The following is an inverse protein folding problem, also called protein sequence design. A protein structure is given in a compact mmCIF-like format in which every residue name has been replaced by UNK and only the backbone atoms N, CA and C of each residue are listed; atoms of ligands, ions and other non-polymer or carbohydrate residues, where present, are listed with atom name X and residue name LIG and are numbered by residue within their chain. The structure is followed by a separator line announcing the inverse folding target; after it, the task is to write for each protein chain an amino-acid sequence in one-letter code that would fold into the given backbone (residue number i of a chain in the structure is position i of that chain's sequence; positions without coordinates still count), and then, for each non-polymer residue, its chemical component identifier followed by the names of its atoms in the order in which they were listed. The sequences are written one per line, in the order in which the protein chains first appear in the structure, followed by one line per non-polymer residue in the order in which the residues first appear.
data_IF_038051726300
#
_entry.id   IF_038051726300
#
_cell.length_a   1.000
_cell.length_b   1.000
_cell.length_c   1.000
_cell.angle_alpha   90.00
_cell.angle_beta   90.00
_cell.angle_gamma   90.00
#
_symmetry.space_group_name_H-M   'P 1'
#
loop_
_entity.id
_entity.type
_entity.pdbx_description
1 polymer ?
#
# COMPACT_ATOMS: atom_id res chain seq x y z
N UNK A 1 79.11 17.27 39.37
CA UNK A 1 79.80 16.87 39.39
C UNK A 1 79.07 15.54 37.95
N UNK A 2 79.98 15.72 36.96
CA UNK A 2 79.61 14.74 36.18
C UNK A 2 78.91 14.39 35.39
N UNK A 3 78.61 14.56 33.65
CA UNK A 3 78.68 13.88 33.06
C UNK A 3 78.22 12.71 32.81
N UNK A 4 77.50 12.19 31.46
CA UNK A 4 78.06 12.21 30.37
C UNK A 4 77.25 11.57 29.30
N UNK A 5 77.34 12.31 28.12
CA UNK A 5 76.46 11.86 27.15
C UNK A 5 76.63 10.36 26.21
N UNK A 6 75.79 10.11 25.55
CA UNK A 6 76.44 9.64 24.38
C UNK A 6 74.93 8.99 23.38
N UNK A 7 75.33 9.62 22.46
CA UNK A 7 75.21 9.65 21.16
C UNK A 7 74.22 8.04 20.17
N UNK A 8 73.91 8.58 19.29
CA UNK A 8 73.49 8.15 18.31
C UNK A 8 73.54 6.75 17.93
N UNK A 9 72.08 5.93 17.53
CA UNK A 9 72.25 5.46 16.00
C UNK A 9 70.75 5.85 15.07
N UNK A 10 71.17 6.63 14.24
CA UNK A 10 69.75 6.63 13.25
C UNK A 10 69.68 5.05 12.67
N UNK A 11 68.98 4.89 12.32
CA UNK A 11 68.47 3.47 11.56
C UNK A 11 67.66 3.72 10.54
N UNK A 12 67.32 4.34 8.93
CA UNK A 12 66.68 4.53 8.17
C UNK A 12 66.08 3.31 7.79
N UNK A 13 65.21 3.20 8.27
CA UNK A 13 63.96 2.18 7.74
C UNK A 13 62.93 2.61 6.98
N UNK A 14 63.22 2.25 5.74
CA UNK A 14 62.10 2.41 4.58
C UNK A 14 60.49 1.26 4.82
N UNK A 15 59.67 2.46 5.35
CA UNK A 15 58.37 1.55 5.39
C UNK A 15 58.20 1.83 3.82
N UNK A 16 57.49 0.82 3.00
CA UNK A 16 56.72 0.72 2.15
C UNK A 16 55.31 0.93 2.59
N UNK A 17 55.07 2.33 1.88
CA UNK A 17 53.64 2.23 1.85
C UNK A 17 52.95 1.24 0.93
N UNK A 18 52.33 0.59 1.37
CA UNK A 18 51.09 -0.71 1.17
C UNK A 18 49.78 0.16 1.12
N UNK A 19 49.80 0.58 0.39
CA UNK A 19 47.68 1.36 -0.13
C UNK A 19 47.57 0.35 -0.01
N UNK A 20 46.43 -0.35 1.32
CA UNK A 20 45.17 -0.84 0.94
C UNK A 20 44.34 0.39 0.72
N UNK A 21 43.57 -0.03 -0.57
CA UNK A 21 42.61 0.55 -1.16
C UNK A 21 41.30 -0.22 -0.60
N UNK A 22 41.08 0.06 0.62
CA UNK A 22 39.76 -0.23 0.95
C UNK A 22 38.96 -0.12 0.17
N UNK A 23 38.53 -0.79 -0.71
CA UNK A 23 37.02 -0.95 -1.43
C UNK A 23 36.35 -0.81 -0.51
N UNK A 24 35.70 0.00 -0.41
CA UNK A 24 34.46 0.37 0.32
C UNK A 24 33.51 -0.10 -0.43
N UNK A 25 32.92 -1.36 -1.11
CA UNK A 25 32.06 -1.74 -1.71
C UNK A 25 30.71 -1.76 -0.41
N UNK A 26 30.58 -0.02 -0.42
CA UNK A 26 28.78 -0.22 0.09
C UNK A 26 27.98 -1.10 -0.04
N UNK A 27 27.84 -2.16 1.22
CA UNK A 27 26.49 -2.52 1.21
C UNK A 27 25.53 -1.65 1.84
N UNK A 28 25.38 -0.79 0.46
CA UNK A 28 23.79 -0.07 1.01
C UNK A 28 23.03 -1.08 1.15
N UNK A 29 21.55 -1.10 2.39
CA UNK A 29 20.78 -1.98 2.70
C UNK A 29 19.51 -1.10 1.34
N UNK A 30 20.20 -1.46 0.42
CA UNK A 30 18.72 -1.30 -0.61
C UNK A 30 17.47 -2.16 0.20
N UNK A 31 16.67 -1.29 0.22
CA UNK A 31 14.96 -1.84 0.73
C UNK A 31 14.70 -2.80 -0.16
N UNK A 32 14.16 -4.01 0.10
CA UNK A 32 14.21 -4.68 -1.35
C UNK A 32 12.73 -3.99 -1.80
N UNK A 33 12.28 -2.85 -1.16
CA UNK A 33 11.43 -2.22 -2.07
C UNK A 33 11.54 -1.69 -3.16
N UNK A 34 13.26 -0.86 -2.90
CA UNK A 34 13.57 0.10 -4.33
C UNK A 34 14.02 -0.34 -5.63
N UNK A 35 13.85 -1.82 -5.74
CA UNK A 35 15.12 -2.15 -7.29
C UNK A 35 13.46 -2.43 -8.03
N UNK A 36 13.68 -1.92 -9.40
CA UNK A 36 12.51 -2.01 -10.09
C UNK A 36 13.03 -2.93 -10.90
N UNK A 37 12.26 -4.46 -11.73
CA UNK A 37 12.70 -5.54 -11.73
C UNK A 37 12.33 -5.56 -13.54
N UNK A 38 13.34 -5.51 -14.02
CA UNK A 38 13.75 -5.69 -15.77
C UNK A 38 12.40 -6.28 -16.34
N UNK A 39 12.26 -5.90 -17.19
CA UNK A 39 11.11 -6.78 -18.45
C UNK A 39 11.08 -6.18 -19.41
N UNK A 40 10.74 -6.95 -20.18
CA UNK A 40 10.67 -6.95 -21.96
C UNK A 40 9.35 -6.45 -22.27
N UNK A 41 9.30 -5.87 -23.41
CA UNK A 41 7.62 -5.02 -23.95
C UNK A 41 6.84 -6.15 -24.56
N UNK A 42 5.77 -6.67 -23.88
CA UNK A 42 4.41 -7.57 -24.31
C UNK A 42 3.36 -6.66 -25.23
N UNK A 43 2.42 -6.28 -24.63
CA UNK A 43 1.27 -5.66 -25.05
C UNK A 43 1.75 -4.17 -24.84
N UNK A 44 2.01 -3.63 -23.89
CA UNK A 44 2.67 -2.52 -23.65
C UNK A 44 3.86 -1.81 -24.32
N UNK A 45 3.78 -1.49 -25.54
CA UNK A 45 5.60 -1.00 -25.71
C UNK A 45 5.96 -0.15 -25.59
N UNK A 46 7.18 -0.38 -25.66
CA UNK A 46 7.92 1.22 -25.53
C UNK A 46 7.44 2.39 -26.11
N UNK A 47 7.09 3.58 -25.32
CA UNK A 47 6.67 4.78 -25.40
C UNK A 47 7.80 5.98 -26.12
N UNK A 48 7.76 6.27 -26.95
CA UNK A 48 8.61 7.88 -27.51
C UNK A 48 8.87 8.61 -26.50
N UNK A 49 7.90 8.77 -26.07
CA UNK A 49 7.67 9.80 -24.59
C UNK A 49 7.95 9.95 -23.54
N UNK A 50 8.13 8.46 -23.21
CA UNK A 50 8.91 8.02 -21.76
C UNK A 50 10.53 7.65 -21.96
N UNK A 51 10.94 7.81 -22.92
CA UNK A 51 12.57 7.25 -23.06
C UNK A 51 12.98 8.39 -22.37
N UNK A 52 13.84 8.33 -21.56
CA UNK A 52 14.55 8.94 -20.70
C UNK A 52 13.52 9.80 -19.92
N UNK A 53 12.29 9.67 -19.53
CA UNK A 53 11.30 10.26 -18.69
C UNK A 53 12.03 10.00 -17.12
N UNK A 54 12.83 10.77 -16.35
CA UNK A 54 12.65 10.19 -15.11
C UNK A 54 11.21 10.47 -14.25
N UNK A 55 10.82 9.05 -13.44
CA UNK A 55 9.36 8.94 -12.87
C UNK A 55 10.02 8.43 -11.80
N UNK A 56 9.45 9.08 -10.42
CA UNK A 56 8.81 8.38 -9.07
C UNK A 56 7.66 7.63 -8.64
N UNK A 57 7.52 6.53 -8.26
CA UNK A 57 6.54 5.68 -7.98
C UNK A 57 6.55 5.46 -6.48
N UNK A 58 4.88 6.02 -5.87
CA UNK A 58 5.28 5.96 -4.28
C UNK A 58 4.28 5.22 -3.97
N UNK A 59 4.26 3.75 -3.21
CA UNK A 59 3.24 3.39 -2.62
C UNK A 59 3.01 3.15 -0.70
N UNK A 60 2.12 2.90 -0.64
CA UNK A 60 2.04 2.50 0.59
C UNK A 60 2.58 1.17 1.40
N UNK A 61 2.51 1.16 2.50
CA UNK A 61 3.47 0.01 3.46
C UNK A 61 2.81 -1.42 3.84
N UNK A 62 1.50 -1.75 2.71
CA UNK A 62 1.49 -2.71 2.99
C UNK A 62 1.23 -3.02 1.77
N UNK A 63 0.85 -5.05 1.64
CA UNK A 63 0.67 -6.18 0.54
C UNK A 63 0.36 -5.29 -0.42
N UNK A 64 -0.80 -5.34 -0.74
CA UNK A 64 -1.65 -4.76 -1.70
C UNK A 64 -1.05 -3.30 -2.77
N UNK A 65 -0.12 -2.32 -1.75
CA UNK A 65 -0.10 -1.34 -2.32
C UNK A 65 1.79 -1.68 -2.63
N UNK A 66 2.16 -2.67 -1.73
CA UNK A 66 3.79 -3.09 -2.46
C UNK A 66 3.35 -3.59 -3.82
N UNK A 67 2.73 -4.56 -3.85
CA UNK A 67 2.24 -5.23 -5.55
C UNK A 67 1.86 -4.33 -6.46
N UNK A 68 1.03 -3.22 -6.48
CA UNK A 68 0.91 -2.00 -6.85
C UNK A 68 1.53 -1.35 -7.40
N UNK A 69 2.62 -0.53 -6.20
CA UNK A 69 3.59 -0.18 -6.95
C UNK A 69 4.73 -0.89 -8.00
N UNK A 70 4.98 -1.57 -7.35
CA UNK A 70 5.63 -2.72 -7.79
C UNK A 70 5.62 -2.97 -9.36
N UNK A 71 4.16 -2.84 -10.19
CA UNK A 71 3.89 -3.31 -11.20
C UNK A 71 3.76 -1.74 -12.02
N UNK A 72 3.42 -0.55 -11.35
CA UNK A 72 3.39 0.91 -11.58
C UNK A 72 5.06 1.06 -12.16
N UNK A 73 6.10 0.72 -11.20
CA UNK A 73 7.43 1.02 -11.65
C UNK A 73 7.54 0.46 -12.55
N UNK A 74 7.24 -1.49 -12.74
CA UNK A 74 7.72 -2.44 -13.44
C UNK A 74 7.09 -2.01 -15.13
N UNK A 75 6.26 -1.50 -14.91
CA UNK A 75 5.41 -1.61 -16.47
C UNK A 75 5.93 0.02 -16.85
N UNK A 76 6.51 1.45 -16.18
CA UNK A 76 6.67 2.66 -16.50
C UNK A 76 8.38 2.28 -17.01
N UNK A 77 8.97 1.62 -16.51
CA UNK A 77 10.04 1.36 -16.98
C UNK A 77 10.43 0.40 -18.06
N UNK A 78 9.61 -0.58 -18.42
CA UNK A 78 9.25 -1.42 -19.24
C UNK A 78 8.71 -0.75 -20.65
N UNK A 79 7.91 0.37 -20.30
CA UNK A 79 7.57 1.70 -21.37
C UNK A 79 8.55 2.60 -21.91
N UNK A 80 10.12 2.74 -20.96
CA UNK A 80 10.84 3.42 -21.70
C UNK A 80 11.39 4.60 -20.43
N UNK A 81 10.44 4.40 -18.98
CA UNK A 81 11.18 5.37 -18.51
C UNK A 81 12.69 5.39 -17.43
N UNK A 82 13.03 5.96 -16.74
CA UNK A 82 13.74 5.59 -16.00
C UNK A 82 13.19 5.95 -13.99
N UNK A 83 13.04 4.59 -13.52
CA UNK A 83 11.70 5.00 -12.68
C UNK A 83 12.78 4.68 -10.94
N UNK A 84 11.87 5.38 -9.95
CA UNK A 84 12.85 5.91 -8.73
C UNK A 84 11.30 4.39 -8.14
N UNK A 85 11.59 4.08 -7.59
CA UNK A 85 10.28 3.16 -6.82
C UNK A 85 11.12 3.40 -5.65
N UNK A 86 9.26 3.89 -4.74
CA UNK A 86 9.33 4.51 -3.55
C UNK A 86 7.99 4.02 -2.51
N UNK A 87 8.27 2.56 -3.29
CA UNK A 87 7.23 1.97 -2.69
C UNK A 87 7.28 1.27 -1.29
N UNK A 88 6.41 1.15 -0.38
CA UNK A 88 7.17 0.83 1.27
C UNK A 88 6.65 2.25 2.04
N UNK A 89 5.90 3.54 1.77
CA UNK A 89 6.15 4.33 2.63
C UNK A 89 4.61 4.65 3.32
N UNK A 90 5.29 4.82 4.49
CA UNK A 90 4.11 4.80 5.90
C UNK A 90 3.12 5.27 6.00
N UNK A 91 1.88 5.41 5.61
CA UNK A 91 0.83 5.59 5.58
C UNK A 91 0.11 6.26 4.40
N UNK A 92 -1.15 6.60 4.19
CA UNK A 92 -1.53 7.57 2.99
C UNK A 92 -0.97 8.94 3.48
N UNK A 93 -0.86 9.28 4.44
CA UNK A 93 -0.50 10.74 4.87
C UNK A 93 0.53 10.91 4.16
N UNK A 94 1.74 10.08 4.11
CA UNK A 94 2.82 10.04 3.80
C UNK A 94 3.24 10.64 2.13
N UNK A 95 2.61 9.46 1.31
CA UNK A 95 2.34 8.97 -0.21
C UNK A 95 1.36 10.84 -0.60
N UNK A 96 0.83 10.97 0.37
CA UNK A 96 -0.25 11.92 -0.05
C UNK A 96 0.61 13.64 0.27
N UNK A 97 1.40 13.60 0.82
CA UNK A 97 2.52 15.04 0.71
C UNK A 97 3.32 14.96 -0.12
N UNK A 98 4.03 13.82 -0.20
CA UNK A 98 4.70 13.32 -1.25
C UNK A 98 4.37 14.10 -2.76
N UNK A 99 3.35 13.48 -2.94
CA UNK A 99 2.44 13.72 -4.25
C UNK A 99 2.50 15.42 -4.26
N UNK A 100 1.71 16.40 -3.27
CA UNK A 100 1.52 17.66 -2.80
C UNK A 100 2.68 18.36 -2.96
N UNK A 101 3.87 18.22 -2.75
CA UNK A 101 5.05 18.55 -2.46
C UNK A 101 6.26 18.05 -3.82
N UNK A 102 5.77 17.20 -5.21
CA UNK A 102 5.98 17.12 -5.96
C UNK A 102 7.00 15.93 -6.06
N UNK A 103 7.39 15.98 -4.91
CA UNK A 103 8.77 14.62 -4.47
C UNK A 103 8.47 13.10 -5.62
N UNK A 104 7.31 13.08 -5.97
CA UNK A 104 6.40 11.89 -6.43
C UNK A 104 5.76 12.16 -7.65
N UNK A 105 5.91 11.64 -8.64
CA UNK A 105 5.07 11.64 -9.83
C UNK A 105 3.52 10.95 -9.67
N UNK A 106 3.77 9.97 -9.39
CA UNK A 106 2.56 8.87 -9.50
C UNK A 106 2.89 8.12 -8.03
N UNK A 107 1.33 7.75 -7.91
CA UNK A 107 0.84 6.78 -6.66
C UNK A 107 -0.11 5.69 -7.13
N UNK A 108 -0.47 4.44 -6.86
CA UNK A 108 -1.86 4.18 -6.66
C UNK A 108 -2.76 4.31 -5.73
N UNK A 109 -3.56 4.50 -5.19
CA UNK A 109 -4.30 5.17 -4.27
C UNK A 109 -6.20 4.55 -4.57
N UNK A 110 -6.92 5.00 -3.62
CA UNK A 110 -8.30 4.94 -3.58
C UNK A 110 -8.83 5.94 -3.64
N UNK A 111 -10.24 5.75 -4.27
CA UNK A 111 -11.27 7.09 -4.47
C UNK A 111 -11.52 7.35 -2.95
N UNK A 112 -11.90 6.49 -2.21
CA UNK A 112 -12.37 6.11 -0.77
C UNK A 112 -11.52 7.47 0.01
N UNK A 113 -10.26 6.47 -0.24
CA UNK A 113 -9.12 7.72 0.84
C UNK A 113 -9.00 9.12 -0.21
N UNK A 114 -9.41 9.39 -1.44
CA UNK A 114 -9.22 10.29 -2.18
C UNK A 114 -10.24 11.11 -1.42
N UNK A 115 -11.46 10.75 -1.49
CA UNK A 115 -12.92 11.72 -1.32
C UNK A 115 -12.64 12.15 0.49
N UNK A 116 -12.71 10.71 1.62
CA UNK A 116 -12.62 10.86 2.80
C UNK A 116 -11.52 11.48 3.29
N UNK A 117 -10.59 11.05 3.42
CA UNK A 117 -8.94 11.30 3.92
C UNK A 117 -8.59 12.66 3.46
N UNK A 118 -8.51 12.35 2.11
CA UNK A 118 -7.82 13.93 1.29
C UNK A 118 -8.21 15.03 1.21
N UNK A 119 -9.57 14.79 1.48
CA UNK A 119 -10.42 15.97 0.37
C UNK A 119 -11.63 16.35 2.13
N UNK A 120 -11.64 15.80 3.48
CA UNK A 120 -11.88 15.92 4.10
C UNK A 120 -13.26 16.09 4.20
N UNK A 121 -13.97 15.08 3.04
CA UNK A 121 -15.44 14.78 3.42
C UNK A 121 -16.21 13.98 4.18
N UNK A 122 -16.91 13.89 4.90
CA UNK A 122 -17.34 12.96 6.14
C UNK A 122 -18.37 12.00 5.41
N UNK A 123 -18.98 12.31 4.42
CA UNK A 123 -20.01 11.45 4.00
C UNK A 123 -19.72 10.62 2.54
N UNK A 124 -19.52 9.34 3.01
CA UNK A 124 -19.66 8.62 0.74
C UNK A 124 -20.87 8.97 -0.01
N UNK A 125 -19.91 8.78 -1.28
CA UNK A 125 -20.32 9.18 -2.04
C UNK A 125 -21.12 7.98 -2.84
N UNK A 126 -22.43 7.49 -3.60
CA UNK A 126 -22.84 6.24 -3.53
C UNK A 126 -22.56 6.28 -5.27
N UNK A 127 -22.13 5.00 -5.22
CA UNK A 127 -21.60 4.54 -6.73
C UNK A 127 -20.28 4.74 -7.23
N UNK A 128 -19.47 4.29 -7.88
CA UNK A 128 -18.39 3.94 -8.43
C UNK A 128 -17.61 5.46 -8.93
N UNK A 129 -18.33 5.62 -10.04
CA UNK A 129 -18.16 6.68 -11.22
C UNK A 129 -18.67 8.07 -10.80
N UNK A 130 -19.86 8.38 -9.60
CA UNK A 130 -19.77 9.45 -9.16
C UNK A 130 -18.84 9.70 -8.63
N UNK A 131 -18.58 9.20 -7.21
CA UNK A 131 -17.40 9.08 -6.17
C UNK A 131 -15.95 9.09 -6.90
N UNK A 132 -15.98 8.65 -8.05
CA UNK A 132 -14.53 8.68 -8.76
C UNK A 132 -14.55 10.22 -9.54
N UNK A 133 -15.49 10.59 -10.13
CA UNK A 133 -15.67 12.00 -10.84
C UNK A 133 -15.58 13.35 -9.70
N UNK A 134 -16.13 13.08 -8.39
CA UNK A 134 -16.17 13.95 -7.50
C UNK A 134 -14.23 14.11 -6.88
N UNK A 135 -13.89 13.02 -6.37
CA UNK A 135 -12.58 13.03 -6.38
C UNK A 135 -11.80 13.77 -7.54
N UNK A 136 -11.91 13.51 -8.71
CA UNK A 136 -11.01 13.63 -10.17
C UNK A 136 -11.24 15.20 -10.04
N UNK A 137 -12.62 15.72 -9.77
CA UNK A 137 -12.80 17.27 -10.07
C UNK A 137 -12.06 17.94 -8.80
N UNK A 138 -12.45 17.36 -7.56
CA UNK A 138 -11.91 18.36 -6.35
C UNK A 138 -10.34 18.35 -6.52
N UNK A 139 -9.51 17.18 -6.87
CA UNK A 139 -8.13 17.25 -6.91
C UNK A 139 -7.53 17.86 -7.72
N UNK A 140 -7.94 18.13 -9.06
CA UNK A 140 -7.26 18.85 -9.98
C UNK A 140 -6.35 20.31 -9.55
N UNK A 141 -7.44 20.68 -8.30
CA UNK A 141 -6.74 21.94 -7.95
C UNK A 141 -5.96 21.73 -7.43
N UNK A 142 -5.64 20.60 -6.53
CA UNK A 142 -3.94 20.54 -5.86
C UNK A 142 -3.15 19.92 -7.20
N UNK A 143 -3.42 20.19 -8.37
CA UNK A 143 -2.66 19.51 -9.45
C UNK A 143 -2.25 18.37 -9.46
N UNK A 144 -2.90 17.28 -9.47
CA UNK A 144 -3.51 15.98 -8.91
C UNK A 144 -4.62 15.60 -9.94
N UNK A 145 -3.94 14.38 -11.23
CA UNK A 145 -5.04 13.70 -11.89
C UNK A 145 -5.11 12.52 -11.29
N UNK A 146 -6.77 11.94 -11.01
CA UNK A 146 -6.84 10.75 -11.37
C UNK A 146 -6.84 9.83 -11.88
N UNK A 147 -6.56 8.79 -12.32
CA UNK A 147 -7.18 7.94 -13.73
C UNK A 147 -8.05 7.27 -13.41
N UNK A 148 -8.95 6.59 -15.08
CA UNK A 148 -10.05 5.96 -14.66
C UNK A 148 -9.97 4.38 -13.73
N UNK A 149 -10.69 4.26 -12.78
CA UNK A 149 -10.28 3.41 -11.45
C UNK A 149 -10.86 1.85 -12.23
N UNK A 150 -9.92 1.35 -11.50
CA UNK A 150 -9.99 -0.47 -12.04
C UNK A 150 -11.00 -0.86 -10.98
N UNK A 151 -11.67 -1.79 -11.62
CA UNK A 151 -13.33 -2.52 -11.27
C UNK A 151 -12.93 -3.16 -9.76
N UNK A 152 -11.74 -3.13 -9.39
CA UNK A 152 -11.57 -3.52 -7.76
C UNK A 152 -12.22 -2.16 -6.63
N UNK A 153 -12.86 -2.89 -5.63
CA UNK A 153 -13.01 -2.57 -4.21
C UNK A 153 -12.45 -2.93 -3.40
N UNK A 154 -11.32 -2.14 -3.06
CA UNK A 154 -10.61 -2.62 -1.68
C UNK A 154 -11.19 -1.94 -0.35
N UNK A 155 -12.41 -2.21 -0.28
CA UNK A 155 -13.27 -1.05 1.01
C UNK A 155 -12.80 -2.18 2.28
N UNK A 156 -13.03 -0.87 3.44
CA UNK A 156 -12.75 -1.34 4.59
C UNK A 156 -13.91 -2.58 5.52
N UNK A 157 -13.38 -3.49 5.98
CA UNK A 157 -14.57 -4.23 6.90
C UNK A 157 -14.26 -4.44 8.40
N UNK A 158 -14.88 -5.60 9.18
CA UNK A 158 -14.64 -6.07 9.93
C UNK A 158 -15.21 -7.10 9.98
N UNK A 159 -13.94 -8.62 10.38
CA UNK A 159 -13.91 -9.70 10.03
C UNK A 159 -13.41 -10.43 11.80
N UNK A 160 -14.40 -11.85 11.65
CA UNK A 160 -13.53 -12.72 12.83
C UNK A 160 -14.20 -14.18 12.84
N UNK A 161 -13.34 -14.83 13.56
CA UNK A 161 -13.57 -16.18 12.82
C UNK A 161 -14.61 -17.01 12.44
N UNK A 162 -14.93 -17.67 11.68
CA UNK A 162 -15.93 -18.32 10.79
C UNK A 162 -16.70 -19.18 12.46
N UNK A 163 -15.81 -19.92 12.65
CA UNK A 163 -16.35 -20.44 14.26
C UNK A 163 -17.00 -19.93 14.94
N UNK A 164 -16.36 -18.83 15.49
CA UNK A 164 -17.30 -17.82 16.57
C UNK A 164 -18.49 -16.76 15.79
N UNK A 165 -18.52 -16.38 15.03
CA UNK A 165 -19.23 -16.18 13.95
C UNK A 165 -20.50 -16.91 13.73
N UNK A 166 -20.39 -18.19 13.72
CA UNK A 166 -21.36 -19.38 14.03
C UNK A 166 -22.04 -19.93 15.26
N UNK A 167 -21.52 -19.46 15.94
CA UNK A 167 -21.67 -19.51 17.83
C UNK A 167 -22.14 -17.97 18.40
N UNK A 168 -21.89 -16.78 17.91
CA UNK A 168 -22.52 -15.83 17.75
C UNK A 168 -23.48 -15.07 17.51
N UNK A 169 -23.73 -16.66 16.23
CA UNK A 169 -25.00 -16.09 15.05
C UNK A 169 -25.21 -15.00 14.45
N UNK A 170 -24.11 -14.45 13.59
CA UNK A 170 -23.78 -13.09 13.55
C UNK A 170 -23.16 -13.23 11.89
N UNK A 171 -23.46 -11.97 11.26
CA UNK A 171 -23.37 -11.81 9.38
C UNK A 171 -23.11 -10.61 9.19
N UNK A 172 -23.54 -9.65 10.03
CA UNK A 172 -23.90 -8.36 9.42
C UNK A 172 -22.98 -7.03 10.76
N UNK A 173 -22.69 -6.46 10.60
CA UNK A 173 -22.45 -4.96 11.53
C UNK A 173 -23.10 -4.52 12.54
N UNK A 174 -24.28 -4.76 12.03
CA UNK A 174 -26.31 -4.28 12.99
C UNK A 174 -26.04 -5.23 14.04
N UNK A 175 -25.70 -5.76 13.92
CA UNK A 175 -25.36 -7.66 14.70
C UNK A 175 -25.09 -7.47 15.84
N UNK A 176 -23.70 -6.30 16.15
CA UNK A 176 -22.74 -6.27 16.97
C UNK A 176 -23.72 -5.90 18.30
N UNK A 177 -24.66 -4.74 18.45
CA UNK A 177 -25.41 -4.50 18.76
C UNK A 177 -26.34 -5.03 20.13
N UNK A 178 -26.63 -6.32 19.63
CA UNK A 178 -27.01 -7.31 20.26
C UNK A 178 -26.07 -8.19 21.19
N UNK A 179 -24.67 -8.39 21.32
CA UNK A 179 -23.96 -8.85 21.68
C UNK A 179 -23.26 -8.25 23.18
N UNK A 180 -23.38 -9.18 24.27
CA UNK A 180 -22.23 -8.76 25.00
C UNK A 180 -21.41 -8.21 25.15
N UNK A 181 -20.80 -7.51 26.06
CA UNK A 181 -19.93 -6.15 26.16
C UNK A 181 -18.84 -6.78 26.39
N UNK A 182 -18.50 -7.79 26.52
CA UNK A 182 -17.12 -9.00 26.75
C UNK A 182 -16.89 -9.36 25.51
N UNK A 183 -17.93 -9.45 24.40
CA UNK A 183 -17.57 -9.77 23.09
C UNK A 183 -17.16 -8.70 22.31
N UNK A 184 -17.21 -7.60 22.58
CA UNK A 184 -16.91 -6.65 21.80
C UNK A 184 -15.83 -6.01 22.07
N UNK A 185 -14.87 -6.95 21.30
CA UNK A 185 -13.17 -6.45 21.37
C UNK A 185 -13.17 -6.65 19.85
N UNK A 186 -12.25 -5.44 19.69
CA UNK A 186 -11.75 -4.91 18.34
C UNK A 186 -10.21 -4.85 17.95
N UNK A 187 -9.82 -5.11 17.17
CA UNK A 187 -8.42 -4.47 16.86
C UNK A 187 -8.29 -4.28 15.53
N UNK A 188 -7.99 -2.98 15.41
CA UNK A 188 -7.56 -1.79 14.58
C UNK A 188 -6.28 -1.17 14.14
N UNK A 189 -6.18 -0.73 12.78
CA UNK A 189 -4.79 -0.21 12.90
C UNK A 189 -5.30 1.58 12.76
N UNK A 190 -3.70 2.08 13.11
CA UNK A 190 -3.28 3.45 14.09
C UNK A 190 -4.44 4.25 13.27
N UNK A 191 -4.56 4.26 11.61
CA UNK A 191 -4.85 5.19 10.85
C UNK A 191 -6.20 4.96 10.81
N UNK A 192 -6.97 4.02 10.75
CA UNK A 192 -8.46 3.90 10.79
C UNK A 192 -8.79 4.50 12.23
N UNK A 193 -8.31 3.55 13.29
CA UNK A 193 -8.78 4.47 14.42
C UNK A 193 -9.21 6.12 14.51
N UNK A 194 -8.58 6.66 13.41
CA UNK A 194 -8.51 8.76 13.29
C UNK A 194 -9.49 8.89 12.16
N UNK A 195 -9.78 7.86 11.12
CA UNK A 195 -10.30 8.35 9.90
C UNK A 195 -11.80 8.74 10.22
N UNK A 196 -12.40 9.63 9.39
CA UNK A 196 -13.93 10.02 9.52
C UNK A 196 -14.52 8.80 8.58
N UNK A 197 -13.78 8.44 8.12
CA UNK A 197 -14.83 7.02 7.75
C UNK A 197 -13.81 5.18 8.55
N UNK A 198 -13.85 5.92 9.57
CA UNK A 198 -12.91 4.91 10.47
C UNK A 198 -13.37 4.31 11.43
N UNK A 199 -13.08 3.99 12.82
CA UNK A 199 -13.57 2.96 13.57
C UNK A 199 -14.28 4.01 14.74
N UNK A 200 -14.62 4.99 15.20
CA UNK A 200 -15.36 5.67 15.73
C UNK A 200 -16.41 6.17 15.18
N UNK A 201 -16.16 6.47 13.86
CA UNK A 201 -17.69 7.35 13.11
C UNK A 201 -18.71 5.64 13.29
N UNK A 202 -17.86 4.44 12.59
CA UNK A 202 -18.24 3.03 12.05
C UNK A 202 -19.53 2.89 13.45
N UNK A 203 -18.53 2.36 15.00
CA UNK A 203 -19.29 2.45 16.31
C UNK A 203 -20.62 3.26 16.50
N UNK A 204 -20.38 4.89 15.80
CA UNK A 204 -21.64 5.23 16.08
C UNK A 204 -22.74 5.18 14.93
N UNK A 205 -22.37 5.08 13.82
CA UNK A 205 -23.57 4.38 12.57
C UNK A 205 -24.05 3.48 12.86
N UNK A 206 -23.57 1.93 13.30
CA UNK A 206 -23.86 0.91 14.28
C UNK A 206 -24.54 0.98 15.54
N UNK A 207 -24.89 2.52 16.48
CA UNK A 207 -25.40 1.96 17.72
C UNK A 207 -24.35 2.04 18.72
N UNK A 208 -23.06 1.58 17.87
CA UNK A 208 -22.07 1.39 19.26
C UNK A 208 -21.11 2.86 19.66
N UNK A 209 -20.58 2.42 21.37
CA UNK A 209 -19.84 3.35 21.42
C UNK A 209 -18.80 3.07 22.02
N UNK A 210 -17.98 3.88 22.87
CA UNK A 210 -16.48 3.44 23.21
C UNK A 210 -16.84 3.32 24.96
N UNK A 211 -17.94 3.38 25.54
CA UNK A 211 -18.92 2.45 26.55
C UNK A 211 -19.05 1.04 26.73
N UNK A 212 -19.75 0.35 25.26
CA UNK A 212 -20.47 -0.23 25.20
C UNK A 212 -19.41 -1.79 24.25
N UNK A 213 -18.35 -1.21 24.44
CA UNK A 213 -17.37 -2.01 23.89
C UNK A 213 -16.79 -2.41 24.85
N UNK A 214 -16.09 -3.46 24.88
CA UNK A 214 -15.42 -4.22 25.88
C UNK A 214 -13.66 -3.10 26.00
N UNK A 215 -13.18 -3.65 24.47
CA UNK A 215 -11.75 -3.09 24.48
C UNK A 215 -11.72 -2.58 22.92
N UNK A 216 -10.54 -1.20 22.41
CA UNK A 216 -10.14 -1.80 20.96
C UNK A 216 -8.76 -1.37 21.28
N UNK A 217 -8.22 -2.57 20.82
CA UNK A 217 -6.11 -2.73 20.56
C UNK A 217 -5.77 -1.95 19.24
N UNK A 218 -5.24 -1.47 19.16
CA UNK A 218 -4.22 -0.40 18.11
C UNK A 218 -3.28 -1.46 17.46
N UNK A 219 -3.14 -2.10 16.28
CA UNK A 219 -2.03 -3.35 16.08
C UNK A 219 -1.51 -2.73 14.14
N UNK A 220 -0.31 -3.45 14.17
CA UNK A 220 -0.23 -2.85 12.17
C UNK A 220 -1.32 -4.06 12.08
N UNK A 221 -1.64 -3.66 10.49
CA UNK A 221 -2.60 -4.61 9.85
C UNK A 221 -2.32 -5.75 9.51
N UNK A 222 -1.12 -6.16 9.20
CA UNK A 222 -0.52 -7.79 9.48
C UNK A 222 -0.60 -8.44 10.75
N UNK A 223 -0.76 -7.55 11.58
CA UNK A 223 -1.17 -8.60 12.82
C UNK A 223 -2.68 -8.82 13.72
N UNK A 224 -3.17 -7.57 12.91
CA UNK A 224 -4.61 -7.41 13.22
C UNK A 224 -5.41 -8.96 12.55
N UNK A 225 -5.03 -9.35 11.14
CA UNK A 225 -5.38 -10.79 10.97
C UNK A 225 -5.01 -11.67 11.84
N UNK A 226 -4.18 -11.88 12.31
CA UNK A 226 -3.72 -13.14 12.84
C UNK A 226 -4.39 -12.98 14.10
N UNK A 227 -3.89 -11.88 14.94
CA UNK A 227 -4.95 -11.36 16.56
C UNK A 227 -6.63 -12.07 16.22
N UNK A 228 -6.76 -11.68 15.16
CA UNK A 228 -8.58 -11.77 15.30
C UNK A 228 -8.55 -13.67 14.85
N UNK A 229 -7.81 -14.12 13.98
CA UNK A 229 -7.91 -15.64 13.92
C UNK A 229 -7.45 -16.37 15.39
N UNK A 230 -6.41 -16.25 16.44
CA UNK A 230 -6.16 -16.93 17.45
C UNK A 230 -7.60 -16.04 18.74
N UNK A 231 -7.91 -14.91 18.12
CA UNK A 231 -9.49 -14.17 19.16
C UNK A 231 -8.85 -14.29 20.63
N UNK A 232 -7.54 -14.10 20.91
CA UNK A 232 -6.70 -14.01 22.67
C UNK A 232 -7.00 -12.28 22.48
N UNK A 233 -7.02 -11.46 21.49
CA UNK A 233 -6.86 -10.37 21.82
C UNK A 233 -7.84 -8.94 21.45
N UNK A 234 -9.08 -9.58 20.14
CA UNK A 234 -9.79 -9.61 19.89
C UNK A 234 -10.91 -10.41 19.31
N UNK A 235 -11.92 -10.19 19.10
CA UNK A 235 -12.98 -10.59 17.86
C UNK A 235 -13.29 -10.14 16.33
N UNK A 236 -13.19 -9.05 16.16
CA UNK A 236 -13.28 -8.44 15.49
C UNK A 236 -12.00 -7.71 15.32
N UNK A 237 -11.53 -8.19 13.83
CA UNK A 237 -10.13 -7.01 13.47
C UNK A 237 -10.92 -6.51 12.34
N UNK A 238 -10.48 -5.38 12.26
CA UNK A 238 -10.41 -4.48 10.88
C UNK A 238 -9.58 -5.21 9.61
N UNK A 239 -10.10 -5.38 8.70
CA UNK A 239 -10.00 -5.66 7.25
C UNK A 239 -10.16 -5.15 5.96
N UNK A 240 -9.27 -5.20 4.96
CA UNK A 240 -9.44 -4.99 3.66
C UNK A 240 -10.01 -6.41 2.93
N UNK A 241 -10.60 -5.74 1.82
CA UNK A 241 -11.76 -6.73 1.45
C UNK A 241 -11.71 -7.83 0.31
N UNK A 242 -9.96 -7.36 0.08
CA UNK A 242 -8.95 -7.99 -1.16
C UNK A 242 -7.97 -8.55 -0.40
N UNK A 243 -7.96 -8.73 0.55
CA UNK A 243 -6.68 -9.21 1.67
C UNK A 243 -7.07 -10.73 1.53
N UNK A 244 -5.72 -10.92 1.05
CA UNK A 244 -5.39 -12.51 0.92
C UNK A 244 -5.39 -13.83 2.17
N UNK A 245 -5.46 -12.79 3.46
CA UNK A 245 -5.34 -13.44 4.96
C UNK A 245 -6.17 -13.54 5.19
N UNK A 246 -7.79 -13.09 4.71
CA UNK A 246 -9.17 -13.60 4.81
C UNK A 246 -9.99 -14.98 4.75
N UNK A 247 -9.21 -15.72 3.87
CA UNK A 247 -9.56 -16.98 3.33
C UNK A 247 -8.92 -18.06 4.30
N UNK A 248 -7.31 -17.44 3.89
CA UNK A 248 -5.89 -18.46 4.84
C UNK A 248 -6.20 -18.69 6.43
N UNK A 249 -6.76 -17.61 7.04
CA UNK A 249 -7.19 -18.09 8.14
C UNK A 249 -9.02 -18.22 8.85
N UNK A 250 -9.60 -18.34 7.71
CA UNK A 250 -10.37 -18.78 7.77
C UNK A 250 -11.58 -17.55 8.81
N UNK A 251 -11.35 -16.65 8.41
CA UNK A 251 -12.28 -15.37 8.78
C UNK A 251 -13.34 -15.02 8.25
N UNK A 252 -14.34 -14.78 8.78
CA UNK A 252 -15.67 -14.23 8.00
C UNK A 252 -16.03 -12.73 7.80
N UNK A 253 -16.03 -12.09 6.46
CA UNK A 253 -16.22 -10.52 6.46
C UNK A 253 -17.45 -10.17 7.11
N UNK A 254 -17.91 -9.28 7.92
CA UNK A 254 -19.42 -8.82 8.32
C UNK A 254 -19.59 -8.38 6.91
N UNK A 255 -21.08 -8.03 6.86
CA UNK A 255 -21.48 -7.00 6.21
C UNK A 255 -21.65 -5.79 6.40
N UNK A 256 -21.35 -4.76 5.90
CA UNK A 256 -21.75 -3.62 6.01
C UNK A 256 -22.95 -2.91 5.37
N UNK A 257 -24.23 -4.07 5.82
CA UNK A 257 -25.42 -3.83 5.80
C UNK A 257 -26.22 -2.37 5.91
N UNK A 258 -25.56 -0.78 6.62
CA UNK A 258 -25.83 -0.11 6.55
C UNK A 258 -24.82 1.11 5.73
N UNK A 259 -23.97 0.32 4.63
CA UNK A 259 -23.62 0.75 3.77
C UNK A 259 -22.24 2.20 4.24
N UNK A 260 -21.90 1.90 5.21
CA UNK A 260 -21.42 2.84 6.27
C UNK A 260 -19.68 3.22 5.39
N UNK A 261 -18.88 2.22 4.85
CA UNK A 261 -17.73 2.34 4.15
C UNK A 261 -17.86 2.75 2.71
N UNK A 262 -17.34 3.69 2.21
CA UNK A 262 -16.92 4.23 0.83
C UNK A 262 -16.58 3.31 -0.01
N UNK A 263 -16.72 3.18 -1.42
CA UNK A 263 -16.03 2.38 -1.98
C UNK A 263 -14.38 2.70 -2.78
N UNK A 264 -13.53 1.80 -2.26
CA UNK A 264 -12.23 2.21 -2.65
C UNK A 264 -11.97 1.14 -4.12
N UNK A 265 -12.29 1.67 -4.94
CA UNK A 265 -11.72 1.69 -6.33
C UNK A 265 -10.46 2.27 -6.55
N UNK A 266 -9.00 1.41 -6.85
CA UNK A 266 -7.99 1.65 -6.65
C UNK A 266 -7.93 2.44 -8.35
N UNK A 267 -7.32 3.87 -8.20
CA UNK A 267 -7.22 4.42 -9.49
C UNK A 267 -5.52 5.22 -8.51
N UNK A 268 -4.76 5.21 -10.30
CA UNK A 268 -3.33 5.77 -10.45
C UNK A 268 -3.93 7.48 -10.05
N UNK A 269 -2.71 8.33 -9.51
CA UNK A 269 -2.77 9.54 -9.05
C UNK A 269 -1.48 10.18 -9.61
N UNK A 270 -0.97 10.85 -10.39
CA UNK A 270 -0.54 11.15 -11.34
C UNK A 270 -0.14 12.60 -11.60
N UNK A 271 0.68 13.59 -11.19
CA UNK A 271 1.12 14.95 -10.76
C UNK A 271 0.64 15.55 -12.16
N UNK A 272 -0.27 16.47 -12.42
CA UNK A 272 -1.50 16.64 -13.63
C UNK A 272 -0.09 17.79 -14.84
N UNK A 273 1.11 18.05 -14.34
CA UNK A 273 2.46 18.29 -15.08
C UNK A 273 2.70 17.52 -15.48
N UNK A 274 3.14 16.68 -14.81
CA UNK A 274 3.47 14.72 -15.46
C UNK A 274 3.05 14.00 -16.31
N UNK A 275 1.79 14.42 -16.45
CA UNK A 275 0.84 13.41 -17.05
C UNK A 275 0.53 13.89 -18.49
N UNK A 276 0.18 15.76 -18.24
CA UNK A 276 0.66 16.63 -19.73
C UNK A 276 2.11 16.52 -20.32
N UNK A 277 3.35 16.28 -19.92
CA UNK A 277 4.16 15.86 -20.07
C UNK A 277 4.52 14.61 -21.07
N UNK A 278 4.01 13.62 -20.01
CA UNK A 278 4.17 12.08 -20.43
C UNK A 278 2.44 11.40 -20.62
N UNK A 279 1.83 11.75 -21.58
CA UNK A 279 0.46 11.62 -21.73
C UNK A 279 0.53 10.11 -22.11
N UNK A 280 1.19 9.30 -22.55
CA UNK A 280 1.13 7.51 -22.75
C UNK A 280 1.17 7.14 -21.18
N UNK A 281 1.20 7.63 -20.28
CA UNK A 281 0.94 6.88 -19.36
C UNK A 281 -0.67 6.65 -18.59
N UNK A 282 -1.65 7.58 -19.11
CA UNK A 282 -2.76 7.35 -19.18
C UNK A 282 -2.92 6.05 -19.80
N UNK A 283 -2.25 5.62 -21.40
CA UNK A 283 -2.67 4.67 -22.14
C UNK A 283 -2.49 3.21 -21.40
N UNK A 284 -0.99 3.27 -21.05
CA UNK A 284 -0.95 1.96 -20.03
C UNK A 284 -1.55 1.66 -18.91
N UNK A 285 -2.02 2.82 -18.06
CA UNK A 285 -2.85 2.29 -17.49
C UNK A 285 -4.44 1.72 -17.41
N UNK A 286 -4.77 2.77 -18.52
CA UNK A 286 -6.48 1.99 -19.34
C UNK A 286 -5.90 0.85 -19.60
N UNK A 287 -5.27 -0.11 -20.42
CA UNK A 287 -5.00 -1.64 -20.64
C UNK A 287 -4.88 -2.48 -19.16
N UNK A 288 -4.11 -1.75 -18.13
CA UNK A 288 -4.20 -2.41 -16.65
C UNK A 288 -5.11 -2.64 -16.11
N UNK A 289 -5.74 -1.63 -16.25
CA UNK A 289 -6.66 -1.41 -14.45
C UNK A 289 -8.11 -2.51 -15.09
N UNK A 290 -8.66 -2.60 -16.39
CA UNK A 290 -9.57 -3.36 -16.48
C UNK A 290 -9.14 -4.79 -15.91
N UNK A 291 -8.15 -5.14 -15.85
CA UNK A 291 -7.81 -6.79 -15.43
C UNK A 291 -7.36 -6.79 -13.86
N UNK A 292 -7.69 -5.31 -13.24
CA UNK A 292 -7.22 -5.32 -11.38
C UNK A 292 -8.83 -5.78 -10.62
N UNK A 293 -10.03 -6.94 -10.57
CA UNK A 293 -11.05 -7.33 -10.31
C UNK A 293 -10.25 -7.69 -8.45
N UNK A 294 -11.29 -7.76 -7.75
CA UNK A 294 -11.28 -7.82 -6.15
C UNK A 294 -10.56 -9.22 -6.51
N UNK A 295 -11.49 -10.07 -7.32
CA UNK A 295 -10.76 -11.58 -7.44
C UNK A 295 -9.51 -12.10 -8.24
N UNK A 296 -8.88 -10.83 -8.70
CA UNK A 296 -7.08 -10.95 -9.23
C UNK A 296 -6.65 -10.56 -7.74
N UNK A 297 -6.82 -9.25 -7.68
CA UNK A 297 -6.01 -8.64 -6.12
C UNK A 297 -6.01 -9.78 -5.24
N UNK A 298 -7.35 -10.36 -4.26
CA UNK A 298 -7.20 -11.37 -3.58
C UNK A 298 -6.44 -12.69 -3.76
N UNK A 299 -5.64 -12.95 -5.07
CA UNK A 299 -5.08 -13.92 -5.65
C UNK A 299 -3.34 -13.34 -4.98
N UNK A 300 -3.43 -12.16 -5.88
CA UNK A 300 -2.00 -11.53 -5.94
C UNK A 300 -1.38 -10.83 -4.33
N UNK A 301 -2.14 -10.64 -3.52
CA UNK A 301 -2.45 -10.89 -1.60
C UNK A 301 -2.13 -12.06 -1.41
N UNK A 302 -2.63 -13.13 -2.08
CA UNK A 302 -2.88 -14.45 -0.87
C UNK A 302 -1.12 -15.07 -1.47
N UNK A 303 -0.69 -14.67 -2.67
CA UNK A 303 0.83 -15.02 -3.09
C UNK A 303 1.81 -14.42 -2.16
N UNK A 304 1.47 -13.56 -1.42
CA UNK A 304 2.65 -12.55 -0.78
C UNK A 304 2.33 -13.07 0.60
N UNK A 305 0.80 -12.40 1.35
CA UNK A 305 0.75 -13.13 2.70
C UNK A 305 0.49 -14.26 3.62
N UNK A 306 0.20 -15.41 2.41
CA UNK A 306 -0.07 -16.74 2.88
C UNK A 306 1.19 -17.22 2.31
N UNK A 307 1.37 -17.20 1.01
CA UNK A 307 2.47 -17.71 0.64
C UNK A 307 3.95 -17.48 0.54
N UNK A 308 4.42 -16.18 1.29
CA UNK A 308 6.02 -15.63 1.62
C UNK A 308 6.00 -14.99 0.46
N UNK A 309 5.97 -14.67 -0.75
CA UNK A 309 6.18 -14.29 -2.12
C UNK A 309 6.67 -13.18 -1.69
N UNK A 310 8.07 -12.77 -2.59
CA UNK A 310 8.15 -10.80 -2.60
C UNK A 310 7.12 -10.33 -3.78
N UNK A 311 6.83 -9.13 -2.97
CA UNK A 311 5.48 -8.30 -3.71
C UNK A 311 5.67 -8.28 -4.91
N UNK A 312 7.30 -7.73 -5.64
CA UNK A 312 8.40 -7.09 -6.71
C UNK A 312 7.79 -8.88 -7.74
N UNK A 313 8.21 -9.23 -7.44
CA UNK A 313 8.22 -10.64 -7.70
C UNK A 313 6.71 -10.98 -8.51
N UNK A 314 5.97 -11.34 -7.31
CA UNK A 314 4.41 -11.51 -7.61
C UNK A 314 3.84 -10.31 -8.57
N UNK A 315 4.28 -9.38 -8.39
CA UNK A 315 3.85 -8.01 -9.55
C UNK A 315 4.25 -8.56 -11.04
N UNK A 316 5.24 -8.64 -10.74
CA UNK A 316 5.74 -8.66 -12.79
C UNK A 316 5.40 -9.95 -13.12
N UNK A 317 5.35 -11.32 -12.12
CA UNK A 317 4.89 -12.42 -12.85
C UNK A 317 3.54 -12.24 -13.36
N UNK A 318 2.85 -11.69 -12.44
CA UNK A 318 1.44 -11.52 -12.99
C UNK A 318 1.53 -10.34 -14.07
N UNK A 319 1.96 -9.60 -14.73
CA UNK A 319 2.10 -8.90 -15.37
C UNK A 319 2.53 -9.56 -16.90
N UNK A 320 3.57 -10.81 -16.18
CA UNK A 320 4.21 -11.28 -17.36
C UNK A 320 3.01 -12.31 -18.07
N UNK A 321 2.12 -12.75 -17.01
CA UNK A 321 0.89 -13.66 -17.31
C UNK A 321 -0.15 -13.42 -18.12
N UNK A 322 -0.14 -11.98 -17.64
CA UNK A 322 -1.59 -11.26 -18.38
C UNK A 322 -0.68 -10.78 -19.81
N UNK A 323 0.33 -10.98 -20.21
CA UNK A 323 1.16 -10.55 -21.62
C UNK A 323 1.71 -9.13 -21.61
N UNK A 324 1.32 -8.30 -20.75
CA UNK A 324 1.48 -6.46 -20.76
C UNK A 324 2.77 -6.62 -20.41
N UNK A 325 3.51 -7.21 -20.38
CA UNK A 325 5.36 -7.87 -20.58
C UNK A 325 5.74 -9.03 -20.62
N UNK A 326 7.07 -8.68 -21.21
CA UNK A 326 7.34 -10.57 -20.80
C UNK A 326 8.91 -10.40 -20.25
N UNK A 327 9.28 -11.52 -19.75
CA UNK A 327 10.48 -11.95 -19.18
C UNK A 327 12.05 -11.51 -19.92
#
# INVERSE_FOLDING_TARGET
MRTTARARKLVVGVAALSACALLLTGCGLRSASGAVLAAKPGSIPRYKSLEGAHLTVAAKDFTEQLILGNMMSTVLSTAGADVTNLSDTPGSFGVRQALLKRDVDLSPEYTGTGWINYLGNTKPIKGSTAQYQAVYKADLKNGLTWLPPAPMNNTYAFAIREAKAKQLNITKLSQLTKLPKNELTFCVESEFAKRNDGFQPMLKTYGLSNSKIAKATTLDTGVIYTATADGGTCNFGEVFTTDGRIPGLHLRVLEDDKQFFPLYNLSEVVQTSTLKKYPDIAKIFAEINPQLTNKTMLALNAKVDVAGGDPAIVAKDWLVKEGFVKK
#
